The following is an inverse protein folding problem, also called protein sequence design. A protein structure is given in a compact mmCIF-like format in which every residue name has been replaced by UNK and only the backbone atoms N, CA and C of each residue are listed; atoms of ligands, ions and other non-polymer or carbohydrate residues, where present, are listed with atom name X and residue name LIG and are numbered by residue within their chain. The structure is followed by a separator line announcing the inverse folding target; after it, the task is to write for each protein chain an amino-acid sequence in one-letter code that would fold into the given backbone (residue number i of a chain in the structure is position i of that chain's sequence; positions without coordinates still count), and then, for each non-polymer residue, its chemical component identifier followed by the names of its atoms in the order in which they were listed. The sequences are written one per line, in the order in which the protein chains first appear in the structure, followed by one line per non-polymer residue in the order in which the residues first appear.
data_IF_966420637072
#
_entry.id   IF_966420637072
#
_cell.length_a   1.000
_cell.length_b   1.000
_cell.length_c   1.000
_cell.angle_alpha   90.00
_cell.angle_beta   90.00
_cell.angle_gamma   90.00
#
_symmetry.space_group_name_H-M   'P 1'
#
loop_
_entity.id
_entity.type
_entity.pdbx_description
1 polymer ?
#
# COMPACT_ATOMS: atom_id res chain seq x y z
N UNK A 1 7.65 -12.13 -1.00
CA UNK A 1 7.51 -12.47 -2.32
C UNK A 1 6.23 -13.02 -2.98
N UNK A 2 5.97 -12.42 -4.25
CA UNK A 2 4.95 -12.50 -4.89
C UNK A 2 4.48 -14.06 -5.28
N UNK A 3 4.21 -14.50 -4.34
CA UNK A 3 3.47 -16.34 -4.70
C UNK A 3 2.54 -15.92 -5.87
N UNK A 4 1.54 -15.32 -6.22
CA UNK A 4 1.15 -15.03 -6.83
C UNK A 4 1.08 -15.61 -8.60
N UNK A 5 2.86 -14.76 -8.60
CA UNK A 5 3.69 -15.20 -9.52
C UNK A 5 3.80 -16.52 -10.38
N UNK A 6 3.42 -16.99 -9.23
CA UNK A 6 3.84 -18.54 -9.62
C UNK A 6 2.52 -19.40 -10.10
N UNK A 7 1.29 -18.29 -10.42
CA UNK A 7 0.65 -18.90 -10.97
C UNK A 7 0.37 -19.27 -12.72
N UNK A 8 1.61 -18.33 -12.97
CA UNK A 8 2.12 -18.53 -14.26
C UNK A 8 2.61 -19.26 -14.47
N UNK A 9 2.26 -20.64 -15.27
CA UNK A 9 3.08 -21.54 -15.91
C UNK A 9 4.87 -21.28 -16.31
N UNK A 10 4.60 -20.04 -17.08
CA UNK A 10 5.81 -19.98 -17.58
C UNK A 10 7.22 -19.26 -16.46
N UNK A 11 6.39 -18.74 -15.37
CA UNK A 11 7.37 -17.97 -14.26
C UNK A 11 7.17 -19.13 -13.71
N UNK A 12 6.89 -20.15 -13.54
CA UNK A 12 6.81 -21.66 -12.60
C UNK A 12 8.23 -22.47 -13.17
N UNK A 13 8.05 -22.54 -14.60
CA UNK A 13 9.34 -22.91 -15.35
C UNK A 13 10.44 -22.53 -15.01
N UNK A 14 10.23 -21.16 -15.36
CA UNK A 14 11.69 -19.85 -15.25
C UNK A 14 12.06 -20.31 -13.41
N UNK A 15 11.27 -20.23 -12.62
CA UNK A 15 11.59 -20.42 -11.40
C UNK A 15 12.40 -21.60 -11.39
N UNK A 16 11.64 -23.33 -11.69
CA UNK A 16 12.33 -24.44 -11.35
C UNK A 16 13.74 -24.63 -12.06
N UNK A 17 13.54 -23.80 -13.49
CA UNK A 17 15.33 -23.89 -13.90
C UNK A 17 15.93 -22.97 -13.35
N UNK A 18 16.18 -21.81 -12.96
CA UNK A 18 16.77 -20.80 -12.05
C UNK A 18 16.98 -21.56 -10.90
N UNK A 19 16.27 -22.02 -10.14
CA UNK A 19 16.22 -22.66 -8.55
C UNK A 19 17.46 -24.19 -8.72
N UNK A 20 17.20 -24.66 -9.51
CA UNK A 20 17.87 -26.23 -9.85
C UNK A 20 19.44 -25.01 -10.79
N UNK A 21 20.27 -24.01 -11.41
CA UNK A 21 21.45 -23.49 -11.53
C UNK A 21 21.97 -23.10 -10.40
N UNK A 22 21.24 -22.75 -9.02
CA UNK A 22 21.21 -22.00 -8.20
C UNK A 22 21.59 -23.06 -6.71
N UNK A 23 21.17 -24.03 -6.93
CA UNK A 23 21.27 -25.31 -5.80
C UNK A 23 22.72 -25.38 -5.83
N UNK A 24 23.70 -26.45 -5.16
CA UNK A 24 24.65 -26.37 -5.00
C UNK A 24 24.81 -27.97 -5.30
N UNK A 25 25.19 -28.57 -6.37
CA UNK A 25 25.53 -29.90 -6.59
C UNK A 25 26.64 -30.82 -5.85
N UNK A 26 26.73 -30.08 -4.50
CA UNK A 26 27.36 -31.34 -3.08
C UNK A 26 27.02 -30.00 -2.02
N UNK A 27 26.89 -30.72 -1.21
CA UNK A 27 26.62 -30.18 -0.09
C UNK A 27 27.29 -29.96 1.61
N UNK A 28 27.83 -28.97 1.75
CA UNK A 28 29.00 -29.13 2.61
C UNK A 28 28.46 -30.33 4.81
N UNK A 29 29.31 -30.46 5.04
CA UNK A 29 28.83 -31.25 6.02
C UNK A 29 28.26 -30.73 7.25
N UNK A 30 28.90 -29.19 6.94
CA UNK A 30 28.27 -28.42 7.98
C UNK A 30 26.36 -28.22 8.09
N UNK A 31 25.75 -28.63 8.65
CA UNK A 31 24.45 -28.49 8.49
C UNK A 31 23.68 -27.43 8.32
N UNK A 32 24.57 -26.27 9.21
CA UNK A 32 23.97 -25.09 9.44
C UNK A 32 24.36 -24.00 8.40
N UNK A 33 25.37 -24.31 7.80
CA UNK A 33 26.21 -23.96 6.55
C UNK A 33 25.50 -24.34 5.44
N UNK A 34 24.83 -25.94 5.15
CA UNK A 34 24.05 -26.29 4.16
C UNK A 34 22.83 -25.41 4.26
N UNK A 35 21.92 -25.18 5.88
CA UNK A 35 21.00 -24.80 5.43
C UNK A 35 21.02 -23.06 4.96
N UNK A 36 21.76 -22.28 5.67
CA UNK A 36 22.06 -20.70 5.16
C UNK A 36 22.79 -20.63 3.74
N UNK A 37 23.31 -21.59 3.36
CA UNK A 37 23.19 -21.57 1.47
C UNK A 37 22.14 -22.01 0.71
N UNK A 38 20.83 -23.13 0.98
CA UNK A 38 20.38 -23.68 0.63
C UNK A 38 19.01 -22.28 0.53
N UNK A 39 18.86 -21.84 2.06
CA UNK A 39 17.92 -20.45 2.38
C UNK A 39 18.40 -19.06 1.62
N UNK A 40 19.89 -18.60 1.06
CA UNK A 40 20.29 -17.95 0.01
C UNK A 40 19.88 -18.22 -1.35
N UNK A 41 20.61 -19.50 -2.01
CA UNK A 41 19.52 -20.11 -3.06
C UNK A 41 17.86 -19.73 -3.61
N UNK A 42 17.17 -20.71 -2.76
CA UNK A 42 15.88 -20.05 -2.73
C UNK A 42 15.47 -18.39 -3.04
N UNK A 43 16.00 -17.81 -1.69
CA UNK A 43 15.81 -16.53 -1.88
C UNK A 43 16.51 -15.47 -3.74
N UNK A 44 17.60 -16.03 -3.79
CA UNK A 44 18.03 -15.11 -4.74
C UNK A 44 17.16 -15.88 -5.95
N UNK A 45 16.70 -16.92 -5.92
CA UNK A 45 16.03 -17.44 -7.00
C UNK A 45 14.94 -16.99 -7.20
N UNK A 46 13.79 -16.64 -6.07
CA UNK A 46 12.61 -16.04 -5.97
C UNK A 46 12.61 -14.80 -6.31
N UNK A 47 13.63 -13.58 -5.69
CA UNK A 47 14.29 -12.50 -6.36
C UNK A 47 14.25 -12.06 -7.82
N UNK A 48 14.98 -13.20 -8.48
CA UNK A 48 15.17 -12.97 -10.29
C UNK A 48 13.81 -13.41 -10.74
N UNK A 49 12.87 -14.29 -10.00
CA UNK A 49 11.97 -14.79 -11.02
C UNK A 49 10.68 -14.51 -10.57
N UNK A 50 10.02 -14.15 -9.67
CA UNK A 50 8.79 -13.06 -8.85
C UNK A 50 9.24 -12.22 -8.16
N UNK A 51 10.15 -11.72 -8.05
CA UNK A 51 10.72 -10.41 -7.11
C UNK A 51 9.95 -10.65 -5.52
N UNK A 52 10.22 -9.27 -5.88
CA UNK A 52 9.47 -9.02 -3.96
C UNK A 52 7.59 -8.25 -4.19
N UNK A 53 6.96 -8.39 -3.75
CA UNK A 53 5.68 -8.27 -3.49
C UNK A 53 5.86 -6.89 -2.51
N UNK A 54 6.15 -6.04 -3.44
CA UNK A 54 5.76 -4.65 -2.82
C UNK A 54 4.16 -4.52 -1.90
N UNK A 55 4.68 -4.35 -0.91
CA UNK A 55 3.03 -4.64 -0.17
C UNK A 55 2.42 -3.24 -0.59
N UNK A 56 1.24 -3.69 -0.95
CA UNK A 56 0.36 -2.41 -1.14
C UNK A 56 -0.11 -1.55 -0.19
N UNK A 57 1.06 -0.96 0.72
CA UNK A 57 0.66 0.03 1.44
C UNK A 57 -0.14 1.64 1.86
N UNK A 58 0.00 1.52 -0.28
CA UNK A 58 -0.84 2.87 -0.57
C UNK A 58 -2.03 2.55 -0.39
N UNK A 59 -3.21 1.41 -1.18
CA UNK A 59 -4.25 1.34 -1.30
C UNK A 59 -5.11 1.63 0.63
N UNK A 60 -4.13 1.31 2.04
CA UNK A 60 -5.22 1.49 3.13
C UNK A 60 -4.49 2.77 3.03
N UNK A 61 -3.62 3.91 3.00
CA UNK A 61 -3.70 5.34 2.56
C UNK A 61 -4.51 5.82 2.01
N UNK A 62 -4.61 5.61 1.18
CA UNK A 62 -5.68 5.75 -0.03
C UNK A 62 -7.30 6.26 0.31
N UNK A 63 -7.59 4.78 0.86
CA UNK A 63 -9.24 5.14 1.83
C UNK A 63 -9.14 6.08 2.19
N UNK A 64 -7.89 6.02 3.61
CA UNK A 64 -8.12 6.99 5.26
C UNK A 64 -8.24 8.23 4.45
N UNK A 65 -7.29 8.52 3.61
CA UNK A 65 -7.18 10.01 2.79
C UNK A 65 -8.52 10.56 2.47
N UNK A 66 -9.60 9.86 1.38
CA UNK A 66 -10.46 9.81 1.40
C UNK A 66 -11.59 10.29 2.19
N UNK A 67 -11.52 9.27 3.34
CA UNK A 67 -12.74 9.70 4.42
C UNK A 67 -12.45 10.83 5.23
N UNK A 68 -10.97 11.20 5.70
CA UNK A 68 -10.20 12.03 6.03
C UNK A 68 -10.65 13.52 5.83
N UNK A 69 -10.64 13.53 4.55
CA UNK A 69 -10.83 14.46 3.56
C UNK A 69 -12.88 15.47 3.11
N UNK A 70 -13.38 13.91 3.46
CA UNK A 70 -14.74 14.19 3.54
C UNK A 70 -15.50 14.60 4.71
N UNK A 71 -14.50 14.30 6.01
CA UNK A 71 -14.95 14.65 7.02
C UNK A 71 -14.65 16.15 7.28
N UNK A 72 -13.67 16.41 6.59
CA UNK A 72 -12.60 18.07 6.91
C UNK A 72 -13.65 18.69 5.65
N UNK A 73 -14.08 18.46 4.55
CA UNK A 73 -15.16 19.48 4.05
C UNK A 73 -16.62 19.70 4.38
N UNK A 74 -16.72 18.23 4.80
CA UNK A 74 -18.54 18.32 5.21
C UNK A 74 -18.38 19.63 6.73
N UNK A 75 -17.19 19.78 7.97
CA UNK A 75 -16.98 20.53 9.20
C UNK A 75 -17.05 21.73 8.32
N UNK A 76 -16.28 22.22 7.12
CA UNK A 76 -16.04 22.99 6.26
C UNK A 76 -17.26 24.09 5.98
N UNK A 77 -17.93 22.74 5.20
CA UNK A 77 -19.50 23.39 4.83
C UNK A 77 -20.23 24.13 5.93
N UNK A 78 -20.29 22.83 7.30
CA UNK A 78 -21.17 23.26 8.00
C UNK A 78 -20.66 24.65 8.57
N UNK A 79 -19.60 24.73 8.47
CA UNK A 79 -19.07 26.19 9.29
C UNK A 79 -19.10 27.24 8.87
N UNK A 80 -19.01 27.18 7.39
CA UNK A 80 -19.34 28.06 6.36
C UNK A 80 -20.94 28.78 6.65
N UNK A 81 -21.96 27.49 5.92
CA UNK A 81 -23.68 27.72 6.57
C UNK A 81 -23.51 28.78 7.88
N UNK A 82 -23.14 28.36 9.04
CA UNK A 82 -22.98 28.67 10.49
C UNK A 82 -22.91 30.16 10.10
N UNK A 83 -21.52 30.05 9.97
CA UNK A 83 -21.17 31.51 9.87
C UNK A 83 -21.59 32.86 9.01
N UNK A 84 -22.33 31.86 7.76
CA UNK A 84 -23.37 33.00 6.96
C UNK A 84 -24.61 33.15 7.77
N UNK A 85 -24.99 32.72 8.23
CA UNK A 85 -26.45 32.32 9.42
C UNK A 85 -26.25 33.28 10.40
N UNK A 86 -25.54 32.74 10.80
CA UNK A 86 -25.15 34.43 12.33
C UNK A 86 -24.31 35.33 11.52
N UNK A 87 -23.92 35.54 10.53
CA UNK A 87 -23.44 37.11 10.34
C UNK A 87 -25.05 37.53 9.30
N UNK A 88 -25.68 36.75 9.10
CA UNK A 88 -27.03 37.23 8.67
C UNK A 88 -28.25 37.80 9.68
N UNK A 89 -28.54 36.97 10.61
CA UNK A 89 -29.17 37.37 11.51
C UNK A 89 -28.56 38.72 12.51
N UNK A 90 -27.72 38.88 12.27
CA UNK A 90 -26.63 40.31 12.89
C UNK A 90 -26.90 41.83 11.90
N UNK A 91 -27.52 41.19 10.61
CA UNK A 91 -27.45 42.57 9.97
C UNK A 91 -29.23 43.10 9.45
N UNK A 92 -30.45 42.28 10.03
CA UNK A 92 -31.66 42.20 10.39
C UNK A 92 -32.02 43.43 11.32
N UNK A 93 -31.09 43.58 11.87
CA UNK A 93 -31.60 44.53 13.06
C UNK A 93 -31.19 46.07 13.31
N UNK A 94 -30.04 46.28 11.97
CA UNK A 94 -29.80 47.94 11.80
C UNK A 94 -30.01 48.48 9.98
N UNK A 95 -31.10 47.98 9.28
CA UNK A 95 -31.48 48.53 8.42
C UNK A 95 -32.66 48.97 8.49
N UNK A 96 -33.41 49.95 8.77
CA UNK A 96 -34.31 50.97 8.67
C UNK A 96 -34.18 52.04 7.76
N UNK A 97 -34.31 51.95 6.51
CA UNK A 97 -34.28 53.22 5.92
C UNK A 97 -35.53 53.98 6.02
N UNK A 98 -35.68 55.21 6.37
CA UNK A 98 -36.70 55.91 5.95
C UNK A 98 -37.83 56.22 7.40
N UNK A 99 -38.08 57.33 7.55
CA UNK A 99 -38.95 58.31 8.63
C UNK A 99 -38.29 59.06 8.84
#
# INVERSE_FOLDING_TARGET
MNTQALQDPIKQDCFQTTLKDHLLSEFPDNIEEHWTKLKASIIASCEQTIGYQTKKHQDWFDENDSEIEHMIDKKRKTFQIWQRDRNCATKKKTFTPGG
#
